data_IF_519874407159
#
_entry.id   IF_519874407159
#
_cell.length_a   1.000
_cell.length_b   1.000
_cell.length_c   1.000
_cell.angle_alpha   90.00
_cell.angle_beta   90.00
_cell.angle_gamma   90.00
#
_symmetry.space_group_name_H-M   'P 1'
#
loop_
_entity.id
_entity.type
_entity.pdbx_description
1 polymer ?
#
# COMPACT_ATOMS: atom_id res chain seq x y z
N UNK A 1 -38.11 -19.69 -60.80
CA UNK A 1 -36.59 -19.36 -60.65
C UNK A 1 -36.38 -18.68 -59.24
N UNK A 2 -35.85 -19.17 -58.15
CA UNK A 2 -35.05 -18.17 -56.93
C UNK A 2 -36.68 -17.17 -56.93
N UNK A 3 -35.80 -16.73 -55.31
CA UNK A 3 -35.09 -17.33 -54.12
C UNK A 3 -35.84 -17.21 -53.40
N UNK A 4 -35.42 -18.03 -52.01
CA UNK A 4 -36.10 -17.98 -50.75
C UNK A 4 -35.29 -16.86 -49.73
N UNK A 5 -35.82 -16.27 -49.26
CA UNK A 5 -35.37 -15.23 -48.34
C UNK A 5 -35.12 -16.36 -46.82
N UNK A 6 -34.12 -16.60 -46.23
CA UNK A 6 -33.88 -17.26 -45.27
C UNK A 6 -33.09 -16.19 -44.28
N UNK A 7 -33.89 -14.94 -43.08
CA UNK A 7 -33.32 -14.82 -42.56
C UNK A 7 -33.43 -15.09 -41.28
N UNK A 8 -31.71 -15.81 -41.12
CA UNK A 8 -30.85 -15.78 -40.29
C UNK A 8 -31.10 -14.89 -38.80
N UNK A 9 -31.69 -15.32 -37.80
CA UNK A 9 -31.66 -14.47 -36.32
C UNK A 9 -30.06 -14.51 -35.61
N UNK A 10 -29.51 -13.31 -36.17
CA UNK A 10 -28.12 -13.13 -35.23
C UNK A 10 -28.06 -12.95 -34.37
N UNK A 11 -27.82 -13.88 -33.26
CA UNK A 11 -27.66 -13.96 -31.70
C UNK A 11 -26.30 -13.22 -31.27
N UNK A 12 -26.84 -12.31 -30.71
CA UNK A 12 -25.65 -11.63 -30.39
C UNK A 12 -25.19 -12.06 -29.13
N UNK A 13 -24.49 -13.19 -28.61
CA UNK A 13 -23.62 -13.58 -27.62
C UNK A 13 -22.21 -12.20 -27.39
N UNK A 14 -23.50 -11.68 -26.30
CA UNK A 14 -22.27 -10.62 -25.76
C UNK A 14 -21.65 -11.70 -25.04
N UNK A 15 -20.21 -11.92 -24.71
CA UNK A 15 -19.16 -12.09 -24.35
C UNK A 15 -19.07 -11.30 -23.10
N UNK A 16 -19.28 -11.53 -21.99
CA UNK A 16 -19.40 -10.94 -20.46
C UNK A 16 -17.53 -11.69 -20.17
N UNK A 17 -16.46 -10.79 -20.77
CA UNK A 17 -15.33 -11.61 -20.34
C UNK A 17 -15.35 -10.71 -18.92
N UNK A 18 -15.33 -11.71 -18.40
CA UNK A 18 -15.75 -11.23 -16.60
C UNK A 18 -13.63 -10.77 -16.37
N UNK A 19 -13.31 -9.32 -16.04
CA UNK A 19 -12.26 -9.15 -15.82
C UNK A 19 -12.46 -9.22 -14.07
N UNK A 20 -11.66 -9.88 -13.66
CA UNK A 20 -11.12 -10.37 -12.38
C UNK A 20 -10.89 -9.36 -11.92
N UNK A 21 -11.81 -8.17 -11.54
CA UNK A 21 -11.46 -7.27 -10.38
C UNK A 21 -9.76 -7.54 -9.63
N UNK A 22 -9.56 -6.43 -9.52
CA UNK A 22 -7.72 -6.25 -8.61
C UNK A 22 -8.77 -7.12 -7.07
N UNK A 23 -7.67 -7.68 -6.31
CA UNK A 23 -7.97 -8.51 -5.13
C UNK A 23 -8.14 -7.49 -4.09
N UNK A 24 -9.18 -6.61 -4.27
CA UNK A 24 -9.04 -5.52 -3.32
C UNK A 24 -9.51 -5.73 -1.52
N UNK A 25 -8.50 -5.45 -0.68
CA UNK A 25 -8.59 -5.66 0.98
C UNK A 25 -8.21 -4.36 2.18
N UNK A 26 -9.51 -4.56 2.59
CA UNK A 26 -9.68 -3.24 3.76
C UNK A 26 -9.23 -4.25 5.27
N UNK A 27 -8.56 -3.25 5.97
CA UNK A 27 -8.78 -3.32 7.65
C UNK A 27 -9.28 -2.06 8.23
N UNK A 28 -9.64 -2.60 8.97
CA UNK A 28 -10.19 -1.14 10.18
C UNK A 28 -9.21 -1.63 11.47
N UNK A 29 -8.57 -0.91 12.05
CA UNK A 29 -8.36 -1.06 13.77
C UNK A 29 -8.62 -0.01 14.53
N UNK A 30 -9.06 0.06 15.52
CA UNK A 30 -9.61 0.92 16.22
C UNK A 30 -8.64 0.90 17.73
N UNK A 31 -8.50 2.34 18.37
CA UNK A 31 -7.59 2.50 19.31
C UNK A 31 -8.18 3.21 20.05
N UNK A 32 -7.68 3.57 21.25
CA UNK A 32 -8.20 4.46 22.37
C UNK A 32 -8.76 5.55 22.01
N UNK A 33 -9.54 6.43 22.88
CA UNK A 33 -10.10 7.59 22.80
C UNK A 33 -11.06 7.42 21.71
N UNK A 34 -11.56 6.35 20.35
CA UNK A 34 -12.05 6.12 19.42
C UNK A 34 -11.41 6.58 18.26
N UNK A 35 -10.38 6.66 18.10
CA UNK A 35 -9.50 6.64 16.88
C UNK A 35 -9.70 5.57 16.27
N UNK A 36 -9.38 5.55 14.70
CA UNK A 36 -9.59 4.21 13.70
C UNK A 36 -8.69 4.36 12.68
N UNK A 37 -8.01 3.42 12.26
CA UNK A 37 -6.78 3.34 11.44
C UNK A 37 -7.80 3.04 10.60
N UNK A 38 -8.14 3.14 9.22
CA UNK A 38 -8.60 2.33 7.82
C UNK A 38 -7.39 2.24 6.57
N UNK A 39 -7.18 0.83 6.75
CA UNK A 39 -5.84 0.59 5.53
C UNK A 39 -6.58 -0.18 4.21
N UNK A 40 -6.72 0.17 2.74
CA UNK A 40 -6.87 -0.20 1.56
C UNK A 40 -6.04 -0.85 0.90
N UNK A 41 -5.98 -1.80 0.77
CA UNK A 41 -4.97 -2.44 -0.51
C UNK A 41 -5.27 -3.39 -1.87
N UNK A 42 -4.40 -3.46 -2.92
CA UNK A 42 -4.88 -3.71 -4.22
C UNK A 42 -3.65 -5.35 -4.32
N UNK A 43 -4.19 -5.76 -4.80
CA UNK A 43 -2.71 -6.83 -5.98
C UNK A 43 -2.27 -5.90 -6.42
N UNK A 44 -0.70 -5.98 -6.54
CA UNK A 44 0.26 -5.14 -7.31
C UNK A 44 0.26 -5.79 -8.96
N UNK A 45 0.03 -5.04 -9.94
CA UNK A 45 -0.06 -5.27 -10.80
C UNK A 45 0.89 -4.35 -11.64
N UNK A 46 1.91 -5.46 -11.97
CA UNK A 46 3.25 -5.06 -12.66
C UNK A 46 3.61 -4.57 -13.77
N UNK A 47 2.25 -4.67 -14.76
CA UNK A 47 2.35 -3.98 -15.84
C UNK A 47 1.97 -2.55 -15.84
N UNK A 48 0.89 -1.83 -14.85
CA UNK A 48 0.74 -0.90 -14.26
C UNK A 48 1.84 0.25 -13.82
N UNK A 49 3.25 -0.14 -13.95
CA UNK A 49 3.95 0.17 -12.82
C UNK A 49 5.34 0.54 -13.89
N UNK A 50 6.28 1.89 -13.77
CA UNK A 50 7.40 1.41 -14.21
C UNK A 50 8.39 0.66 -13.37
N UNK A 51 9.51 -0.37 -13.39
CA UNK A 51 9.71 -0.65 -12.68
C UNK A 51 11.29 -0.51 -13.33
N UNK A 52 12.37 -0.27 -12.22
CA UNK A 52 13.44 -0.22 -12.32
C UNK A 52 14.10 -1.21 -11.60
N UNK A 53 15.17 -1.96 -12.72
CA UNK A 53 16.29 -2.75 -11.43
C UNK A 53 17.26 -2.09 -11.57
N UNK A 54 17.90 -2.35 -10.48
CA UNK A 54 19.53 -2.04 -9.98
C UNK A 54 20.59 -3.51 -9.54
N UNK A 55 21.53 -3.46 -9.99
CA UNK A 55 22.19 -4.24 -9.86
C UNK A 55 21.69 -5.86 -10.06
N UNK A 56 21.84 -7.15 -8.78
CA UNK A 56 21.41 -8.28 -9.72
C UNK A 56 19.91 -8.37 -9.99
N UNK A 57 19.43 -7.53 -10.84
CA UNK A 57 18.08 -7.56 -11.15
C UNK A 57 17.17 -7.07 -10.19
N UNK A 58 17.48 -6.98 -9.28
CA UNK A 58 16.60 -6.66 -7.96
C UNK A 58 15.58 -5.77 -8.27
N UNK A 59 14.43 -5.16 -7.81
CA UNK A 59 14.38 -3.64 -8.32
C UNK A 59 14.37 -2.71 -6.73
N UNK A 60 14.49 -2.03 -7.61
CA UNK A 60 14.75 -0.62 -6.95
C UNK A 60 14.65 0.65 -6.71
N UNK A 61 13.42 0.98 -8.25
CA UNK A 61 12.48 2.29 -7.56
C UNK A 61 11.30 1.35 -8.58
N UNK A 62 9.93 1.86 -8.36
CA UNK A 62 8.57 2.10 -8.66
C UNK A 62 8.49 3.50 -9.12
N UNK A 63 7.80 3.15 -10.38
CA UNK A 63 7.60 4.96 -10.98
C UNK A 63 8.34 5.81 -10.43
N UNK A 64 9.89 5.45 -10.81
CA UNK A 64 10.44 6.32 -10.53
C UNK A 64 10.67 7.00 -8.89
N UNK A 65 10.57 6.08 -7.88
CA UNK A 65 10.53 6.47 -6.15
C UNK A 65 11.15 5.38 -5.96
N UNK A 66 11.92 5.04 -4.93
CA UNK A 66 12.82 4.11 -3.83
C UNK A 66 11.76 3.16 -3.62
N UNK A 67 12.16 1.92 -3.53
CA UNK A 67 11.19 0.71 -3.37
C UNK A 67 12.15 -0.08 -1.82
N UNK A 68 11.29 0.24 -1.28
CA UNK A 68 11.86 -0.39 -0.07
C UNK A 68 11.37 -1.75 1.03
N UNK A 69 12.50 -2.26 2.10
CA UNK A 69 11.83 -3.49 2.34
C UNK A 69 11.34 -4.67 1.48
N UNK A 70 12.34 -4.76 0.57
CA UNK A 70 12.41 -5.77 -0.31
C UNK A 70 13.93 -6.44 -0.67
N UNK A 71 14.03 -7.51 -1.28
CA UNK A 71 15.48 -8.09 -1.72
C UNK A 71 15.38 -7.61 -2.73
N UNK A 72 14.31 -7.23 -3.43
CA UNK A 72 14.11 -6.55 -5.10
C UNK A 72 13.29 -7.70 -5.92
N UNK A 73 12.30 -8.08 -4.72
CA UNK A 73 10.91 -9.32 -5.42
C UNK A 73 9.86 -7.75 -6.22
N UNK A 74 9.02 -8.68 -6.97
CA UNK A 74 8.03 -7.46 -7.64
C UNK A 74 7.09 -7.80 -6.02
N UNK A 75 6.37 -6.50 -5.61
CA UNK A 75 5.34 -6.33 -4.66
C UNK A 75 4.44 -7.32 -5.14
N UNK A 76 3.67 -8.23 -3.87
CA UNK A 76 2.04 -8.45 -3.80
C UNK A 76 1.53 -7.83 -3.56
N UNK A 77 1.57 -6.59 -2.95
CA UNK A 77 0.32 -5.69 -2.50
C UNK A 77 0.44 -4.44 -2.75
N UNK A 78 -0.06 -3.46 -3.33
CA UNK A 78 0.12 -1.97 -2.69
C UNK A 78 -1.38 -1.51 -2.31
N UNK A 79 -0.49 -0.54 -1.21
CA UNK A 79 -0.97 0.51 -0.24
C UNK A 79 -1.83 1.35 -0.98
N UNK A 80 -3.24 1.66 -1.15
CA UNK A 80 -4.11 2.53 -2.08
C UNK A 80 -4.59 3.31 -1.26
N UNK A 81 -4.93 3.33 -0.11
CA UNK A 81 -5.60 4.46 1.04
C UNK A 81 -5.25 4.05 1.98
N UNK A 82 -4.76 5.16 3.26
CA UNK A 82 -4.89 4.84 4.84
C UNK A 82 -5.21 6.07 5.63
N UNK A 83 -6.18 6.30 5.62
CA UNK A 83 -6.81 6.59 6.80
C UNK A 83 -7.25 6.99 7.94
N UNK A 84 -6.78 7.92 9.01
CA UNK A 84 -6.76 7.87 10.29
C UNK A 84 -8.29 8.80 10.49
N UNK A 85 -9.07 8.04 11.56
CA UNK A 85 -9.95 9.36 11.94
C UNK A 85 -9.57 9.75 13.40
N UNK A 86 -9.66 10.85 13.90
CA UNK A 86 -9.11 11.67 15.26
C UNK A 86 -10.35 12.35 15.50
N UNK A 87 -10.77 12.12 16.42
CA UNK A 87 -12.17 13.27 17.10
C UNK A 87 -13.61 13.34 15.77
N UNK A 88 -13.30 12.08 14.77
CA UNK A 88 -14.58 11.83 14.63
C UNK A 88 -14.30 12.75 12.85
N UNK A 89 -12.88 13.55 12.86
CA UNK A 89 -12.26 13.32 11.73
C UNK A 89 -11.55 12.64 10.98
N UNK A 90 -11.90 12.17 9.55
CA UNK A 90 -10.95 11.40 9.04
C UNK A 90 -10.13 12.15 8.30
N UNK A 91 -8.85 11.97 8.19
CA UNK A 91 -7.43 12.23 7.36
C UNK A 91 -6.95 11.47 6.92
N UNK A 92 -6.57 11.88 5.43
CA UNK A 92 -6.03 10.90 4.46
C UNK A 92 -4.65 11.01 4.74
N UNK A 93 -3.91 9.91 4.77
CA UNK A 93 -2.19 9.89 4.82
C UNK A 93 -1.68 9.60 3.37
N UNK A 94 -0.54 10.26 3.26
CA UNK A 94 -0.07 9.78 2.01
C UNK A 94 0.88 8.51 2.05
N UNK A 95 0.37 7.66 1.25
CA UNK A 95 0.42 6.50 0.91
C UNK A 95 1.45 6.49 -0.25
N UNK A 96 1.72 7.36 -1.10
CA UNK A 96 2.51 7.20 -2.39
C UNK A 96 3.71 6.29 -2.37
N UNK A 97 3.93 5.32 -3.30
CA UNK A 97 5.06 4.67 -3.03
C UNK A 97 5.62 3.32 -2.21
N UNK A 98 4.05 2.96 -1.51
CA UNK A 98 3.84 2.14 -0.24
C UNK A 98 3.63 0.99 -0.92
N UNK A 99 4.55 -0.32 -0.29
CA UNK A 99 4.19 -2.01 -0.87
C UNK A 99 4.36 -2.88 0.08
N UNK A 100 3.51 -3.75 0.11
CA UNK A 100 3.33 -5.12 1.13
C UNK A 100 2.84 -3.86 2.34
N UNK A 101 1.90 -3.59 2.51
CA UNK A 101 1.04 -3.26 4.05
C UNK A 101 0.63 -4.22 4.68
N UNK A 102 0.96 -5.85 4.39
CA UNK A 102 0.38 -6.48 4.81
C UNK A 102 1.59 -7.64 4.91
N UNK A 103 1.87 -7.99 6.25
CA UNK A 103 3.41 -8.77 5.93
C UNK A 103 2.59 -10.60 5.47
N UNK A 104 4.02 -10.82 5.30
CA UNK A 104 3.83 -12.67 4.60
C UNK A 104 4.29 -13.54 5.71
N UNK A 105 3.40 -14.42 6.05
CA UNK A 105 3.70 -15.78 7.15
C UNK A 105 3.16 -16.70 6.56
N UNK A 106 3.77 -17.64 6.25
CA UNK A 106 3.23 -18.84 5.81
C UNK A 106 2.53 -19.02 4.55
N UNK A 107 3.05 -17.83 3.61
CA UNK A 107 2.36 -18.19 2.32
C UNK A 107 0.93 -16.93 2.26
N UNK A 108 0.48 -16.85 3.51
CA UNK A 108 -0.96 -15.87 4.34
C UNK A 108 -0.22 -14.69 4.22
N UNK A 109 -1.02 -13.17 3.45
CA UNK A 109 -0.84 -12.12 4.07
C UNK A 109 -1.76 -11.66 5.26
N UNK A 110 -1.16 -10.96 6.55
CA UNK A 110 -1.14 -11.19 7.97
C UNK A 110 -1.44 -9.55 7.90
N UNK A 111 -1.76 -8.77 8.84
CA UNK A 111 -1.92 -7.09 9.10
C UNK A 111 -2.30 -7.34 10.69
N UNK A 112 -1.75 -6.91 11.63
CA UNK A 112 -1.47 -6.67 13.25
C UNK A 112 -1.58 -5.39 13.48
N UNK A 113 -2.49 -4.59 14.18
CA UNK A 113 -2.46 -3.52 14.81
C UNK A 113 -1.05 -3.26 15.77
N UNK A 114 -0.30 -4.23 15.80
CA UNK A 114 0.76 -3.75 16.65
C UNK A 114 2.23 -3.10 15.45
N UNK A 115 2.13 -3.29 14.18
CA UNK A 115 2.59 -2.60 13.29
C UNK A 115 2.33 -1.37 13.51
N UNK A 116 1.07 -0.64 13.87
CA UNK A 116 0.77 0.39 14.02
C UNK A 116 0.80 1.62 14.81
N UNK A 117 1.39 2.48 15.09
CA UNK A 117 1.24 2.97 16.71
C UNK A 117 0.77 4.48 16.32
N UNK A 118 -0.22 4.79 17.30
CA UNK A 118 -0.34 6.22 17.22
C UNK A 118 -0.29 6.85 18.36
N UNK A 119 0.68 8.18 18.86
CA UNK A 119 0.89 9.10 19.93
C UNK A 119 0.32 10.13 20.04
N UNK A 120 -0.56 11.12 21.04
CA UNK A 120 -0.58 12.23 20.98
C UNK A 120 0.91 13.24 21.14
N UNK A 121 1.30 14.09 20.92
CA UNK A 121 2.72 14.38 20.89
C UNK A 121 2.28 15.98 21.15
N UNK A 122 1.50 16.76 21.00
CA UNK A 122 1.42 18.38 21.28
C UNK A 122 -0.12 18.71 20.70
N UNK A 123 -0.89 19.70 21.36
CA UNK A 123 -2.04 20.22 21.41
C UNK A 123 -2.92 19.03 20.50
N UNK A 124 -3.73 19.67 19.25
CA UNK A 124 -4.02 19.01 17.85
C UNK A 124 -3.54 18.28 16.56
N UNK A 125 -2.44 17.45 17.61
CA UNK A 125 -1.07 16.95 16.61
C UNK A 125 -0.83 15.64 17.23
N UNK A 126 -0.80 14.70 16.39
CA UNK A 126 0.08 12.92 16.20
C UNK A 126 0.45 12.48 15.78
N UNK A 127 1.29 11.54 16.00
CA UNK A 127 2.63 11.05 15.27
C UNK A 127 1.81 9.46 14.97
N UNK A 128 1.75 8.93 13.36
CA UNK A 128 1.52 7.55 13.23
C UNK A 128 2.31 6.81 12.71
N UNK A 129 3.16 5.85 13.12
CA UNK A 129 4.32 5.09 13.25
C UNK A 129 3.93 3.77 12.49
N UNK A 130 3.90 3.19 11.11
CA UNK A 130 3.64 2.22 10.43
C UNK A 130 4.76 0.98 10.18
N UNK A 131 4.83 -0.16 10.26
CA UNK A 131 5.86 -1.17 9.96
C UNK A 131 5.39 -1.97 8.74
N UNK A 132 6.50 -1.95 7.35
CA UNK A 132 6.23 -2.82 6.45
C UNK A 132 6.93 -3.61 5.83
N UNK A 133 6.41 -5.24 5.72
CA UNK A 133 7.77 -5.90 4.85
C UNK A 133 6.76 -6.49 3.66
N UNK A 134 7.90 -7.47 3.01
CA UNK A 134 7.32 -8.52 1.96
C UNK A 134 8.23 -9.86 2.24
N UNK A 135 8.44 -9.75 4.01
CA UNK A 135 8.82 -10.99 4.24
C UNK A 135 10.84 -11.51 4.75
N UNK A 136 11.06 -10.18 3.64
CA UNK A 136 12.27 -10.73 3.37
C UNK A 136 13.08 -9.39 3.83
N UNK A 137 12.47 -8.14 3.67
CA UNK A 137 12.88 -6.64 3.83
C UNK A 137 12.25 -5.86 4.89
N UNK A 138 12.26 -5.04 5.59
CA UNK A 138 10.93 -4.26 6.71
C UNK A 138 11.40 -2.67 6.43
N UNK A 139 10.39 -1.78 6.19
CA UNK A 139 10.50 -0.34 6.36
C UNK A 139 9.80 0.36 7.21
N UNK A 140 9.89 1.26 7.69
CA UNK A 140 8.80 2.08 8.26
C UNK A 140 8.39 3.44 7.71
N UNK A 141 7.44 4.27 8.37
CA UNK A 141 7.04 4.95 7.31
C UNK A 141 6.03 5.64 8.92
N UNK A 142 6.15 7.04 8.94
CA UNK A 142 5.93 8.19 10.24
C UNK A 142 5.11 9.40 9.42
N UNK A 143 3.50 9.16 9.72
CA UNK A 143 3.44 10.61 9.57
C UNK A 143 2.71 11.50 10.89
N UNK A 144 3.25 12.43 10.68
CA UNK A 144 2.71 13.71 11.26
C UNK A 144 1.19 14.60 10.80
N UNK A 145 0.33 14.39 11.83
CA UNK A 145 -1.45 14.35 11.62
C UNK A 145 -1.38 15.85 12.24
N UNK A 146 -2.44 16.19 12.26
CA UNK A 146 -3.14 17.61 12.75
C UNK A 146 -4.15 17.69 12.08
N UNK A 147 -5.11 18.71 12.45
CA UNK A 147 -6.57 19.05 11.94
C UNK A 147 -6.57 19.47 10.28
N UNK A 148 -5.55 19.92 9.92
CA UNK A 148 -5.48 20.34 8.88
C UNK A 148 -4.68 19.29 8.06
N UNK A 149 -4.79 18.17 8.38
CA UNK A 149 -4.26 17.07 7.52
C UNK A 149 -3.18 16.08 7.87
N UNK A 150 -2.49 15.57 7.12
CA UNK A 150 -1.25 14.64 7.56
C UNK A 150 -0.03 15.43 6.23
N UNK A 151 1.38 14.62 6.71
CA UNK A 151 2.55 14.97 6.33
C UNK A 151 3.30 13.60 6.82
N UNK A 152 3.68 12.97 5.52
CA UNK A 152 4.72 11.89 5.93
C UNK A 152 5.78 12.53 5.83
N UNK A 153 6.76 12.10 7.40
CA UNK A 153 7.91 12.71 7.83
C UNK A 153 9.06 12.00 7.95
N UNK A 154 8.41 10.64 7.94
CA UNK A 154 9.97 9.49 7.45
C UNK A 154 9.28 8.50 6.44
N UNK A 155 10.06 7.42 5.92
CA UNK A 155 9.65 6.66 5.15
C UNK A 155 11.70 6.39 4.50
N UNK A 156 11.53 4.87 5.57
CA UNK A 156 13.22 4.35 5.47
C UNK A 156 12.86 2.68 5.66
N UNK A 157 13.94 2.07 5.09
CA UNK A 157 14.53 0.95 5.82
C UNK A 157 15.09 0.67 6.56
N UNK A 158 15.30 -0.34 7.35
CA UNK A 158 16.15 -1.00 8.20
C UNK A 158 17.84 -0.40 8.39
N UNK A 159 18.11 -0.78 6.93
CA UNK A 159 19.36 -0.57 6.45
C UNK A 159 19.91 0.72 6.07
N UNK A 160 18.84 1.70 6.11
CA UNK A 160 18.95 2.97 6.63
C UNK A 160 19.42 3.51 7.68
N UNK A 161 20.00 2.51 8.97
CA UNK A 161 20.02 2.62 10.23
C UNK A 161 21.49 2.61 10.64
N UNK A 162 22.21 2.05 9.61
CA UNK A 162 23.81 1.65 9.66
C UNK A 162 24.73 2.58 9.01
N UNK A 163 24.30 3.45 8.44
CA UNK A 163 24.67 4.72 8.22
C UNK A 163 24.80 5.81 8.77
N UNK A 164 23.72 5.93 9.56
CA UNK A 164 23.45 7.10 10.65
C UNK A 164 24.11 7.68 12.04
N UNK A 165 25.12 6.63 12.34
CA UNK A 165 25.43 6.00 13.58
C UNK A 165 27.22 6.79 13.31
N UNK A 166 27.46 7.18 12.34
CA UNK A 166 29.20 7.45 11.74
C UNK A 166 29.39 9.32 11.23
N UNK A 167 28.68 9.69 11.62
CA UNK A 167 28.53 11.34 11.82
C UNK A 167 28.35 12.42 13.20
N UNK A 168 28.75 11.77 13.98
CA UNK A 168 29.38 12.58 15.14
C UNK A 168 30.34 11.96 16.04
N UNK A 169 31.36 12.43 15.49
CA UNK A 169 32.76 12.09 15.77
C UNK A 169 33.69 13.35 15.51
#
# INVERSE_FOLDING_TARGET
>A
MKCVFFMIPFVLVANLAWTKGKDFREVVFEYEKGHKLTLQSTEFVAAEHKLKRCGKESICLIDGKPFFGSDGDVPRRELVSMKVEIQDKPIELDVTGMFNPWNVYKNEDYVSKDQYRIEHIWENTWVLRGSFSDGAGYYSAEWMISEGGSIRTILKSLEGLSHSCDAMD
#
